data_IF_466809709100
#
_entry.id   IF_466809709100
#
_cell.length_a   1.000
_cell.length_b   1.000
_cell.length_c   1.000
_cell.angle_alpha   90.00
_cell.angle_beta   90.00
_cell.angle_gamma   90.00
#
_symmetry.space_group_name_H-M   'P 1'
#
loop_
_entity.id
_entity.type
_entity.pdbx_description
1 polymer ?
#
# COMPACT_ATOMS: atom_id res chain seq x y z
N UNK A 1 -1.98 3.01 18.79
CA UNK A 1 -3.24 2.61 19.45
C UNK A 1 -3.14 1.74 20.72
N UNK A 2 -2.90 0.78 20.40
CA UNK A 2 -2.63 -0.60 21.03
C UNK A 2 -1.76 -0.65 22.46
N UNK A 3 -0.87 -0.32 22.39
CA UNK A 3 0.20 0.35 23.18
C UNK A 3 -0.30 1.27 23.96
N UNK A 4 -1.18 2.25 23.51
CA UNK A 4 -2.37 2.90 25.31
C UNK A 4 -3.20 2.40 25.44
N UNK A 5 -3.63 1.09 25.06
CA UNK A 5 -4.96 0.72 25.61
C UNK A 5 -6.12 0.65 25.05
N UNK A 6 -6.26 0.70 23.71
CA UNK A 6 -6.99 0.92 22.61
C UNK A 6 -6.81 -0.10 21.53
N UNK A 7 -7.87 -1.00 20.92
CA UNK A 7 -8.55 -1.62 20.32
C UNK A 7 -9.05 -1.23 19.50
N UNK A 8 -8.83 -1.79 17.54
CA UNK A 8 -10.12 -1.36 16.47
C UNK A 8 -11.36 -1.89 16.65
N UNK A 9 -12.21 -1.45 16.58
CA UNK A 9 -13.57 -2.28 16.33
C UNK A 9 -14.02 -2.09 14.77
N UNK A 10 -14.04 -0.83 14.33
CA UNK A 10 -14.57 -0.60 13.58
C UNK A 10 -13.31 0.62 12.39
N UNK A 11 -13.52 0.25 11.17
CA UNK A 11 -13.00 1.24 10.30
C UNK A 11 -14.37 1.93 9.26
N UNK A 12 -14.34 3.40 9.09
CA UNK A 12 -14.82 3.97 8.15
C UNK A 12 -14.31 4.98 6.86
N UNK A 13 -14.72 5.59 6.22
CA UNK A 13 -13.69 6.50 5.14
C UNK A 13 -12.50 7.11 5.91
N UNK A 14 -12.46 7.83 6.95
CA UNK A 14 -11.51 8.79 7.90
C UNK A 14 -11.56 8.72 8.59
N UNK A 15 -12.71 7.99 9.67
CA UNK A 15 -12.99 7.74 10.50
C UNK A 15 -12.51 6.08 11.50
N UNK A 16 -11.96 6.17 12.79
CA UNK A 16 -11.69 4.49 13.10
C UNK A 16 -12.50 4.95 14.46
N UNK A 17 -12.93 4.03 14.76
CA UNK A 17 -13.65 3.47 16.01
C UNK A 17 -13.03 2.69 17.02
N UNK A 18 -12.28 3.18 18.26
CA UNK A 18 -11.82 2.01 19.48
C UNK A 18 -12.55 1.96 20.73
N UNK A 19 -11.72 0.57 20.83
CA UNK A 19 -12.58 0.37 22.16
C UNK A 19 -11.14 0.05 23.51
N UNK A 20 -11.71 0.75 24.78
CA UNK A 20 -10.71 0.41 25.43
C UNK A 20 -10.09 -1.44 25.45
N UNK A 21 -8.95 -1.37 25.80
CA UNK A 21 -8.15 -2.63 26.01
C UNK A 21 -7.12 -2.70 26.91
N UNK A 22 -6.28 -4.15 27.44
CA UNK A 22 -5.17 -3.83 28.26
C UNK A 22 -3.71 -3.33 27.01
N UNK A 23 -3.29 -2.63 27.80
CA UNK A 23 -2.09 -2.14 26.96
C UNK A 23 -1.68 -3.56 26.04
N UNK A 24 -0.87 -3.29 24.70
CA UNK A 24 -0.45 -4.23 24.06
C UNK A 24 -0.67 -5.75 23.80
N UNK A 25 -2.15 -5.39 24.33
CA UNK A 25 -3.28 -6.65 24.17
C UNK A 25 -3.12 -7.57 22.59
N UNK A 26 -3.22 -6.83 21.51
CA UNK A 26 -3.24 -7.00 19.84
C UNK A 26 -2.05 -6.49 19.30
N UNK A 27 -1.46 -6.64 18.29
CA UNK A 27 -0.62 -6.23 17.22
C UNK A 27 -1.73 -5.97 15.86
N UNK A 28 -1.32 -4.90 15.12
CA UNK A 28 -1.74 -4.78 13.65
C UNK A 28 -0.78 -5.02 12.79
N UNK A 29 -1.34 -5.49 11.69
CA UNK A 29 -0.44 -5.54 10.31
C UNK A 29 -1.12 -4.59 9.59
N UNK A 30 -0.55 -3.92 8.39
CA UNK A 30 -1.72 -3.27 7.35
C UNK A 30 -1.54 -4.17 6.30
N UNK A 31 -2.07 -4.43 5.04
CA UNK A 31 -1.86 -5.01 3.74
C UNK A 31 -2.38 -3.89 2.62
N UNK A 32 -1.81 -4.40 1.37
CA UNK A 32 -2.49 -3.39 0.40
C UNK A 32 -2.94 -4.44 -0.52
N UNK A 33 -4.11 -4.13 -0.85
CA UNK A 33 -4.82 -5.66 -1.69
C UNK A 33 -5.12 -4.79 -2.84
N UNK A 34 -4.84 -3.61 -3.37
CA UNK A 34 -5.69 -2.50 -4.38
C UNK A 34 -5.47 -3.72 -5.42
N UNK A 35 -3.99 -4.45 -5.87
CA UNK A 35 -3.57 -5.08 -6.81
C UNK A 35 -4.59 -6.26 -7.31
N UNK A 36 -5.16 -6.65 -6.05
CA UNK A 36 -5.63 -7.91 -6.10
C UNK A 36 -6.86 -7.73 -7.10
N UNK A 37 -7.32 -8.99 -7.40
CA UNK A 37 -9.07 -8.59 -8.05
C UNK A 37 -9.77 -8.85 -6.83
N UNK A 38 -11.24 -8.78 -7.22
CA UNK A 38 -12.16 -8.77 -6.05
C UNK A 38 -12.21 -10.03 -5.54
N UNK A 39 -12.05 -10.95 -6.21
CA UNK A 39 -12.48 -12.46 -6.04
C UNK A 39 -11.15 -12.53 -4.76
N UNK A 40 -10.11 -12.65 -5.54
CA UNK A 40 -8.91 -12.69 -5.16
C UNK A 40 -8.41 -11.91 -3.80
N UNK A 41 -9.19 -11.02 -3.53
CA UNK A 41 -9.13 -9.86 -1.95
C UNK A 41 -9.85 -10.65 -1.36
N UNK A 42 -11.20 -11.46 -1.30
CA UNK A 42 -12.35 -11.83 -0.49
C UNK A 42 -11.86 -12.67 -0.29
N UNK A 43 -11.27 -13.82 -1.08
CA UNK A 43 -10.79 -15.45 -0.81
C UNK A 43 -9.59 -15.33 0.22
N UNK A 44 -8.38 -13.90 -0.27
CA UNK A 44 -7.74 -13.51 0.91
C UNK A 44 -8.25 -13.05 2.36
N UNK A 45 -9.03 -12.06 2.19
CA UNK A 45 -9.67 -12.10 4.01
C UNK A 45 -10.85 -12.93 4.15
N UNK A 46 -11.00 -14.42 3.57
CA UNK A 46 -11.34 -15.38 4.07
C UNK A 46 -10.61 -16.40 5.21
N UNK A 47 -9.22 -16.64 4.09
CA UNK A 47 -8.03 -17.22 4.39
C UNK A 47 -7.26 -16.32 6.14
N UNK A 48 -7.58 -15.47 6.16
CA UNK A 48 -6.99 -14.61 7.20
C UNK A 48 -7.86 -14.81 8.54
N UNK A 49 -9.48 -14.50 8.20
CA UNK A 49 -10.55 -14.88 9.39
C UNK A 49 -10.31 -16.61 9.38
N UNK A 50 -10.29 -17.49 8.45
CA UNK A 50 -10.09 -18.62 9.05
C UNK A 50 -8.78 -18.94 9.97
N UNK A 51 -7.72 -18.48 9.75
CA UNK A 51 -6.43 -18.14 10.36
C UNK A 51 -6.56 -17.91 11.79
N UNK A 52 -7.94 -17.05 12.40
CA UNK A 52 -8.33 -16.52 13.28
C UNK A 52 -7.93 -14.77 14.11
N UNK A 53 -7.49 -14.52 12.81
CA UNK A 53 -7.35 -12.73 12.30
C UNK A 53 -8.45 -12.31 12.80
N UNK A 54 -8.39 -11.04 12.98
CA UNK A 54 -9.57 -9.97 12.96
C UNK A 54 -9.09 -9.09 11.58
N UNK A 55 -9.96 -8.78 10.86
CA UNK A 55 -9.29 -7.74 9.41
C UNK A 55 -10.65 -7.08 9.31
N UNK A 56 -9.93 -5.60 9.28
CA UNK A 56 -10.90 -4.22 8.78
C UNK A 56 -10.36 -4.49 7.13
N UNK A 57 -11.45 -3.86 6.26
CA UNK A 57 -11.38 -2.94 5.25
C UNK A 57 -11.00 -1.69 5.16
N UNK A 58 -10.14 -1.29 4.91
CA UNK A 58 -9.68 0.39 4.86
C UNK A 58 -9.51 1.17 2.99
N UNK A 59 -10.29 2.33 3.08
CA UNK A 59 -9.78 3.02 1.96
C UNK A 59 -8.68 3.59 1.89
N UNK A 60 -7.51 3.74 1.02
CA UNK A 60 -6.78 4.50 0.18
C UNK A 60 -7.05 5.92 0.53
N UNK A 61 -8.14 6.24 0.33
CA UNK A 61 -8.59 7.93 0.12
C UNK A 61 -8.08 8.69 -1.55
N UNK A 62 -7.41 7.31 -1.97
CA UNK A 62 -6.95 7.90 -3.53
C UNK A 62 -7.76 7.68 -4.67
N UNK A 63 -8.93 7.31 -4.57
CA UNK A 63 -9.89 6.83 -5.86
C UNK A 63 -10.62 7.98 -5.71
N UNK A 64 -10.88 8.51 -7.09
CA UNK A 64 -12.25 8.82 -7.42
C UNK A 64 -13.10 8.07 -8.53
N UNK A 65 -14.22 9.19 -8.14
CA UNK A 65 -15.37 8.14 -8.76
C UNK A 65 -16.60 9.63 -9.44
N UNK A 66 -17.35 9.04 -10.76
CA UNK A 66 -18.02 10.13 -11.07
C UNK A 66 -19.03 8.99 -11.91
N UNK A 67 -20.00 9.17 -11.18
CA UNK A 67 -21.41 7.92 -11.67
C UNK A 67 -20.95 7.12 -11.61
N UNK A 68 -21.28 6.22 -12.39
CA UNK A 68 -20.39 4.84 -12.12
C UNK A 68 -19.17 4.24 -12.56
N UNK A 69 -18.26 5.30 -13.37
CA UNK A 69 -17.03 5.24 -13.46
C UNK A 69 -16.46 5.65 -12.37
N UNK A 70 -15.40 4.41 -11.96
CA UNK A 70 -14.61 4.43 -10.83
C UNK A 70 -13.20 4.61 -11.62
N UNK A 71 -12.43 6.07 -11.25
CA UNK A 71 -10.70 6.43 -11.51
C UNK A 71 -10.01 5.61 -10.71
N UNK A 72 -9.34 4.77 -10.77
CA UNK A 72 -8.00 4.53 -9.64
C UNK A 72 -6.87 4.60 -10.45
N UNK A 73 -5.99 5.78 -10.21
CA UNK A 73 -4.65 5.93 -10.77
C UNK A 73 -3.45 5.15 -10.71
N UNK A 74 -3.71 4.89 -9.32
CA UNK A 74 -2.55 3.50 -9.02
C UNK A 74 -2.79 2.37 -9.55
N UNK A 75 -3.71 1.84 -9.76
CA UNK A 75 -4.51 0.82 -10.30
C UNK A 75 -3.50 0.01 -12.10
N UNK A 76 -2.57 -1.01 -11.87
CA UNK A 76 -2.39 -1.49 -13.17
C UNK A 76 -3.49 -2.70 -13.11
N UNK A 77 -3.53 -3.97 -11.87
CA UNK A 77 -4.58 -4.77 -12.06
C UNK A 77 -5.86 -3.96 -12.36
N UNK A 78 -6.70 -4.75 -13.24
CA UNK A 78 -8.43 -4.29 -12.89
C UNK A 78 -8.53 -3.27 -13.51
N UNK A 79 -7.52 -2.58 -14.06
CA UNK A 79 -7.83 -1.05 -14.98
C UNK A 79 -7.73 -0.22 -14.01
N UNK A 80 -6.94 1.09 -14.90
CA UNK A 80 -7.02 2.14 -14.40
C UNK A 80 -8.63 2.61 -14.08
N UNK A 81 -9.77 2.52 -15.11
CA UNK A 81 -11.12 3.11 -15.01
C UNK A 81 -11.66 1.60 -14.91
N UNK A 82 -12.38 1.79 -14.04
CA UNK A 82 -14.00 0.37 -13.52
C UNK A 82 -15.21 0.88 -13.47
N UNK A 83 -15.51 0.17 -14.29
CA UNK A 83 -17.47 0.04 -14.07
C UNK A 83 -17.89 -0.94 -13.04
N UNK A 84 -17.08 -2.32 -13.31
CA UNK A 84 -17.73 -3.31 -12.18
C UNK A 84 -16.99 -3.17 -10.60
N UNK A 85 -17.33 -4.16 -10.41
CA UNK A 85 -16.90 -4.55 -8.58
C UNK A 85 -15.46 -4.74 -8.74
N UNK A 86 -15.01 -3.99 -7.83
CA UNK A 86 -13.38 -3.98 -7.96
C UNK A 86 -13.34 -3.71 -6.24
N UNK A 87 -12.03 -4.26 -5.92
CA UNK A 87 -11.55 -3.91 -4.70
C UNK A 87 -11.56 -2.35 -4.41
N UNK A 88 -12.28 -1.22 -5.14
CA UNK A 88 -12.84 0.07 -4.50
C UNK A 88 -12.90 0.37 -3.29
N UNK A 89 -12.64 1.31 -3.23
CA UNK A 89 -12.64 1.70 -1.40
C UNK A 89 -12.24 1.04 -0.49
N UNK A 90 -11.30 -0.15 -1.06
CA UNK A 90 -11.63 -1.84 0.04
C UNK A 90 -9.71 -2.10 0.07
N UNK A 91 -8.59 -1.15 -0.42
CA UNK A 91 -7.35 -1.11 -1.15
C UNK A 91 -6.58 -1.81 0.27
N UNK A 92 -6.98 -1.66 1.31
CA UNK A 92 -6.26 -1.66 2.65
C UNK A 92 -7.04 -3.01 3.53
N UNK A 93 -5.77 -3.89 4.14
CA UNK A 93 -6.46 -4.19 5.22
C UNK A 93 -5.89 -4.30 6.12
N UNK A 94 -6.43 -3.83 7.23
CA UNK A 94 -5.76 -3.63 8.70
C UNK A 94 -6.31 -5.29 9.72
N UNK A 95 -4.75 -6.13 9.50
CA UNK A 95 -5.33 -7.06 10.34
C UNK A 95 -4.85 -7.31 12.14
N UNK A 96 -5.76 -7.28 12.65
CA UNK A 96 -5.56 -7.56 14.21
C UNK A 96 -4.75 -9.25 14.62
N UNK A 97 -4.24 -9.40 15.63
CA UNK A 97 -3.62 -10.53 16.20
C UNK A 97 -3.52 -10.16 17.86
N UNK A 98 -3.83 -11.19 18.30
CA UNK A 98 -3.23 -11.58 19.85
C UNK A 98 -1.63 -11.40 19.74
N UNK A 99 -1.34 -10.17 20.53
CA UNK A 99 -0.23 -10.27 20.72
C UNK A 99 0.47 -11.23 21.30
N UNK A 100 1.34 -11.88 20.94
CA UNK A 100 2.40 -13.31 21.68
C UNK A 100 4.08 -12.73 21.70
N UNK A 101 4.00 -12.07 21.70
CA UNK A 101 5.63 -11.20 21.86
C UNK A 101 6.53 -10.88 20.64
N UNK A 102 5.84 -12.00 19.61
CA UNK A 102 6.47 -11.82 18.25
C UNK A 102 6.20 -11.05 17.20
N UNK A 103 7.07 -10.10 16.11
CA UNK A 103 6.79 -9.53 15.55
C UNK A 103 5.48 -9.96 14.26
N UNK A 104 4.64 -9.40 14.25
CA UNK A 104 3.48 -9.77 13.23
C UNK A 104 3.45 -8.72 12.18
N UNK A 105 4.35 -9.70 11.06
CA UNK A 105 4.23 -9.04 9.71
C UNK A 105 3.58 -10.76 9.40
N UNK A 106 2.12 -10.33 8.00
CA UNK A 106 1.69 -11.38 7.38
C UNK A 106 2.80 -11.41 6.28
N UNK A 107 2.47 -12.34 5.99
CA UNK A 107 3.80 -12.89 4.44
C UNK A 107 3.02 -12.87 3.15
N UNK A 108 2.58 -10.94 3.24
CA UNK A 108 2.29 -10.03 1.99
C UNK A 108 3.66 -11.24 1.07
N UNK A 109 3.68 -11.69 -0.47
CA UNK A 109 4.92 -12.01 -0.78
C UNK A 109 6.00 -10.77 -0.80
N UNK A 110 7.05 -10.83 -0.69
CA UNK A 110 7.95 -9.73 -0.68
C UNK A 110 7.96 -8.94 -1.86
N UNK A 111 7.47 -9.79 -3.27
CA UNK A 111 7.12 -9.32 -4.42
C UNK A 111 5.46 -8.65 -3.92
N UNK A 112 4.73 -8.44 -3.79
CA UNK A 112 3.89 -7.36 -3.40
C UNK A 112 4.34 -6.07 -2.84
N UNK A 113 4.96 -6.66 -1.68
CA UNK A 113 6.06 -5.11 -1.71
C UNK A 113 6.82 -4.39 -2.29
N UNK A 114 7.34 -5.08 -3.05
CA UNK A 114 8.33 -4.79 -3.87
C UNK A 114 7.60 -4.21 -4.85
N UNK A 115 6.28 -4.67 -5.85
CA UNK A 115 5.37 -3.78 -6.38
C UNK A 115 4.97 -3.02 -5.86
N UNK A 116 4.25 -2.75 -4.80
CA UNK A 116 3.71 -1.78 -4.40
C UNK A 116 5.15 -0.56 -4.33
N UNK A 117 5.89 -0.79 -3.96
CA UNK A 117 7.33 0.49 -3.94
C UNK A 117 7.61 0.51 -5.54
N UNK A 118 7.21 0.20 -6.80
CA UNK A 118 7.34 -0.25 -7.83
C UNK A 118 6.36 1.25 -8.51
N UNK A 119 5.16 0.65 -8.16
CA UNK A 119 4.24 1.95 -8.06
C UNK A 119 3.99 2.83 -7.83
N UNK A 120 4.83 3.21 -6.31
CA UNK A 120 5.47 4.31 -5.73
C UNK A 120 6.60 5.33 -6.53
N UNK A 121 7.35 4.74 -7.12
CA UNK A 121 8.49 5.75 -7.65
C UNK A 121 7.85 5.62 -9.21
N UNK A 122 7.09 5.07 -10.14
CA UNK A 122 6.68 5.39 -11.59
C UNK A 122 6.57 6.79 -11.64
N UNK A 123 5.40 7.52 -11.29
CA UNK A 123 5.18 8.62 -11.07
C UNK A 123 6.46 9.54 -11.39
N UNK A 124 7.01 9.35 -9.91
CA UNK A 124 8.69 9.91 -9.27
C UNK A 124 9.74 9.79 -10.72
N UNK A 125 9.68 8.85 -11.51
CA UNK A 125 10.20 8.66 -12.91
C UNK A 125 10.11 9.24 -13.78
N UNK A 126 8.49 9.66 -14.13
CA UNK A 126 8.06 10.37 -15.04
C UNK A 126 8.14 11.79 -14.48
N UNK A 127 8.48 12.74 -13.60
CA UNK A 127 8.73 13.94 -13.42
C UNK A 127 9.92 14.06 -13.39
N UNK A 128 11.13 13.12 -12.93
CA UNK A 128 12.20 13.21 -13.22
C UNK A 128 12.79 13.27 -15.10
N UNK A 129 11.78 12.36 -15.78
CA UNK A 129 12.25 12.60 -17.10
C UNK A 129 12.09 13.70 -17.56
N UNK A 130 10.52 14.33 -17.10
CA UNK A 130 10.48 15.84 -17.53
C UNK A 130 11.19 16.48 -17.31
N UNK A 131 11.56 16.79 -15.95
CA UNK A 131 12.67 17.47 -16.05
C UNK A 131 13.90 17.36 -16.43
N UNK A 132 14.11 15.96 -16.71
CA UNK A 132 16.10 15.93 -17.04
C UNK A 132 15.47 16.69 -18.32
N UNK A 133 14.85 16.40 -19.12
CA UNK A 133 14.58 16.92 -20.55
C UNK A 133 14.54 18.52 -20.70
N UNK A 134 13.51 19.05 -20.03
CA UNK A 134 13.62 20.83 -19.80
C UNK A 134 14.99 21.33 -18.96
N UNK A 135 15.70 20.67 -18.60
CA UNK A 135 16.86 21.12 -17.88
C UNK A 135 17.75 20.95 -19.48
N UNK A 136 18.00 20.01 -20.15
CA UNK A 136 18.86 19.82 -21.33
C UNK A 136 18.44 21.33 -22.39
N UNK A 137 16.98 20.92 -22.61
CA UNK A 137 16.47 21.74 -23.53
C UNK A 137 16.72 22.91 -23.20
N UNK A 138 16.61 23.91 -22.15
CA UNK A 138 16.48 24.81 -21.72
C UNK A 138 17.71 25.69 -21.00
N UNK A 139 18.68 24.62 -20.67
CA UNK A 139 19.89 24.89 -20.10
C UNK A 139 20.02 25.67 -19.16
N UNK A 140 18.97 24.94 -18.24
CA UNK A 140 18.19 25.73 -16.54
C UNK A 140 18.80 25.08 -15.73
N UNK A 141 19.95 26.13 -14.99
CA UNK A 141 19.61 25.65 -13.99
C UNK A 141 18.65 25.16 -12.44
N UNK A 142 17.33 25.78 -12.59
CA UNK A 142 16.26 25.56 -12.12
C UNK A 142 16.05 24.27 -12.03
N UNK A 143 15.80 24.21 -13.78
CA UNK A 143 15.30 22.54 -13.82
C UNK A 143 16.37 21.32 -13.73
N UNK A 144 17.81 21.84 -13.87
CA UNK A 144 19.05 20.98 -12.81
C UNK A 144 18.39 20.46 -11.40
N UNK A 145 18.38 21.79 -10.89
CA UNK A 145 18.11 21.03 -9.56
C UNK A 145 17.00 20.52 -8.89
N UNK A 146 15.54 20.85 -9.61
CA UNK A 146 14.53 20.33 -9.76
C UNK A 146 14.82 18.77 -10.28
N UNK A 147 15.66 18.42 -11.02
CA UNK A 147 15.97 16.93 -11.21
C UNK A 147 15.87 16.14 -10.18
N UNK A 148 17.59 17.09 -9.56
CA UNK A 148 18.63 16.47 -8.64
C UNK A 148 17.32 15.80 -7.31
N UNK A 149 16.33 17.11 -6.80
CA UNK A 149 15.42 16.77 -6.18
C UNK A 149 14.53 15.54 -6.26
N UNK A 150 14.40 15.56 -7.71
CA UNK A 150 13.11 14.60 -7.87
C UNK A 150 13.86 13.16 -7.77
N UNK A 151 14.90 12.66 -8.01
CA UNK A 151 16.31 11.77 -7.86
C UNK A 151 15.99 11.28 -6.83
N UNK A 152 15.91 12.18 -5.20
CA UNK A 152 15.66 11.12 -4.08
C UNK A 152 14.89 10.35 -4.00
N UNK A 153 13.21 10.49 -4.37
CA UNK A 153 12.65 9.88 -3.95
C UNK A 153 12.76 8.62 -5.05
N UNK A 154 13.13 8.49 -5.88
CA UNK A 154 13.03 7.44 -6.84
C UNK A 154 14.09 6.44 -6.75
N UNK A 155 15.14 6.99 -5.46
CA UNK A 155 16.11 6.38 -5.50
C UNK A 155 15.98 5.21 -4.01
N UNK A 156 15.55 5.89 -3.21
CA UNK A 156 14.56 5.83 -2.10
C UNK A 156 13.38 4.29 -1.99
N UNK A 157 12.81 4.42 -3.22
CA UNK A 157 11.35 3.80 -3.78
C UNK A 157 12.58 2.32 -4.37
N UNK A 158 13.59 2.97 -5.16
CA UNK A 158 14.10 1.46 -5.92
C UNK A 158 14.78 0.52 -4.78
N UNK A 159 15.48 1.21 -3.89
CA UNK A 159 16.00 0.58 -3.04
C UNK A 159 15.32 -0.56 -1.71
N UNK A 160 14.10 0.38 -1.58
CA UNK A 160 13.24 -0.99 -1.19
C UNK A 160 12.91 -2.16 -2.00
N UNK A 161 12.29 -1.61 -3.50
CA UNK A 161 11.99 -2.74 -4.24
C UNK A 161 13.67 -3.76 -4.18
N UNK A 162 14.27 -3.16 -4.42
CA UNK A 162 16.05 -4.18 -4.21
C UNK A 162 15.96 -5.42 -2.82
N UNK A 163 15.57 -4.09 -1.91
CA UNK A 163 15.66 -4.92 -0.46
C UNK A 163 14.53 -6.25 -0.49
N UNK A 164 13.13 -5.78 -0.85
CA UNK A 164 12.04 -6.70 -0.95
C UNK A 164 12.37 -7.73 -1.72
N UNK A 165 12.88 -7.57 -2.98
CA UNK A 165 13.40 -9.18 -3.78
C UNK A 165 14.50 -9.47 -3.29
N UNK A 166 15.48 -9.52 -2.69
CA UNK A 166 16.18 -9.89 -1.64
C UNK A 166 15.66 -10.46 -0.96
N UNK A 167 14.85 -10.39 0.08
CA UNK A 167 14.39 -10.83 1.35
C UNK A 167 13.27 -12.02 0.58
N UNK A 168 13.06 -11.85 -0.25
CA UNK A 168 11.96 -12.91 -0.84
C UNK A 168 12.88 -14.43 -1.26
N UNK A 169 14.38 -13.59 -2.17
CA UNK A 169 15.45 -14.85 -2.21
C UNK A 169 15.46 -15.75 -0.91
N UNK A 170 15.97 -14.87 -0.11
CA UNK A 170 16.16 -15.72 1.14
C UNK A 170 15.43 -16.15 1.89
N UNK A 171 14.39 -16.28 1.57
CA UNK A 171 12.93 -16.96 2.17
C UNK A 171 12.85 -18.27 1.87
N UNK A 172 13.27 -17.99 0.66
CA UNK A 172 13.21 -19.60 -0.65
C UNK A 172 13.98 -20.61 -0.42
N UNK A 173 15.12 -20.24 0.27
CA UNK A 173 16.17 -20.97 0.25
C UNK A 173 16.45 -21.34 2.01
#
# INVERSE_FOLDING_TARGET
MSKKGYRLIRTEKILYEFEPCRPNQVKYCIDFIGHKSKEEADNYYMFLEDMGYKVFYKNINLNYSIGKIRWRPWAEKGGRLAINATTFNRELLIVEKANNGKPFELHTSYEDKAYYYKNLRNPWLLILFLFAISAIMKTSVVFGSLTLITLIPVLIYQWQIIKSRRESKTSES
#
